data_IF_669080929229
#
_entry.id   IF_669080929229
#
_cell.length_a   1.000
_cell.length_b   1.000
_cell.length_c   1.000
_cell.angle_alpha   90.00
_cell.angle_beta   90.00
_cell.angle_gamma   90.00
#
_symmetry.space_group_name_H-M   'P 1'
#
loop_
_entity.id
_entity.type
_entity.pdbx_description
1 polymer ?
#
# COMPACT_ATOMS: atom_id res chain seq x y z
N UNK A 1 11.14 -10.13 -12.29
CA UNK A 1 10.04 -9.05 -11.80
C UNK A 1 10.27 -8.26 -10.14
N UNK A 2 9.18 -7.68 -9.27
CA UNK A 2 9.21 -7.06 -8.37
C UNK A 2 8.51 -7.82 -7.89
N UNK A 3 7.12 -8.92 -7.98
CA UNK A 3 6.43 -9.80 -7.72
C UNK A 3 6.93 -10.80 -7.02
N UNK A 4 7.91 -11.05 -7.65
CA UNK A 4 8.73 -12.19 -7.68
C UNK A 4 10.09 -11.77 -5.99
N UNK A 5 10.23 -10.25 -5.76
CA UNK A 5 11.11 -10.28 -4.81
C UNK A 5 10.36 -10.07 -3.19
N UNK A 6 8.88 -9.66 -3.37
CA UNK A 6 8.05 -9.86 -2.25
C UNK A 6 8.06 -10.74 -1.00
N UNK A 7 8.31 -10.65 0.13
CA UNK A 7 8.13 -11.61 1.29
C UNK A 7 6.34 -11.40 1.70
N UNK A 8 6.16 -12.88 1.99
CA UNK A 8 5.49 -13.30 2.44
C UNK A 8 5.16 -13.25 4.27
N UNK A 9 6.55 -12.97 4.97
CA UNK A 9 6.45 -13.10 6.33
C UNK A 9 7.05 -11.66 7.03
N UNK A 10 7.00 -10.43 6.62
CA UNK A 10 7.12 -9.25 6.92
C UNK A 10 6.56 -8.58 6.41
N UNK A 11 6.60 -7.16 6.68
CA UNK A 11 6.19 -6.01 5.39
C UNK A 11 7.10 -5.77 4.73
N UNK A 12 6.42 -5.50 3.47
CA UNK A 12 7.00 -5.06 1.72
C UNK A 12 7.08 -3.66 1.93
N UNK A 13 7.96 -2.53 2.45
CA UNK A 13 7.67 -1.12 2.42
C UNK A 13 8.03 -0.58 1.48
N UNK A 14 6.85 0.34 0.54
CA UNK A 14 7.18 1.86 -0.37
C UNK A 14 7.46 2.72 0.67
N UNK A 15 8.54 3.38 0.44
CA UNK A 15 8.96 4.39 0.93
C UNK A 15 9.26 5.64 -0.18
N UNK A 16 8.26 6.69 -0.20
CA UNK A 16 8.11 7.74 -0.90
C UNK A 16 8.02 9.14 -0.45
N UNK A 17 9.11 10.10 -1.46
CA UNK A 17 8.47 11.56 -1.26
C UNK A 17 7.25 12.00 -2.47
N UNK A 18 7.18 11.38 -3.10
CA UNK A 18 6.45 11.56 -3.88
C UNK A 18 5.08 10.58 -4.17
N UNK A 19 4.08 11.90 -4.39
CA UNK A 19 2.68 10.57 -4.45
C UNK A 19 2.63 9.83 -5.55
N UNK A 20 2.82 10.47 -6.93
CA UNK A 20 2.95 10.17 -8.14
C UNK A 20 3.70 8.65 -8.28
N UNK A 21 5.07 9.09 -7.82
CA UNK A 21 6.31 7.72 -8.22
C UNK A 21 5.82 6.43 -7.62
N UNK A 22 5.15 6.70 -5.96
CA UNK A 22 4.49 5.83 -5.39
C UNK A 22 3.16 5.32 -6.23
N UNK A 23 2.32 5.58 -6.65
CA UNK A 23 1.25 5.18 -7.70
C UNK A 23 1.39 4.38 -8.87
N UNK A 24 2.75 5.12 -9.36
CA UNK A 24 3.32 4.53 -10.46
C UNK A 24 3.87 3.37 -10.33
N UNK A 25 4.47 2.76 -9.30
CA UNK A 25 5.41 2.03 -8.73
C UNK A 25 3.93 0.51 -8.36
N UNK A 26 3.03 1.18 -7.17
CA UNK A 26 2.27 0.07 -6.78
C UNK A 26 1.61 -0.53 -8.56
N UNK A 27 1.08 0.55 -9.62
CA UNK A 27 0.33 -0.08 -10.20
C UNK A 27 0.92 -0.79 -10.79
N UNK A 28 2.48 -1.04 -10.93
CA UNK A 28 3.55 -1.74 -12.22
C UNK A 28 3.18 -3.20 -11.41
N UNK A 29 2.98 -3.11 -9.72
CA UNK A 29 3.11 -4.27 -8.82
C UNK A 29 1.84 -5.22 -9.49
N UNK A 30 0.58 -4.74 -8.84
CA UNK A 30 -0.83 -5.08 -9.44
C UNK A 30 -0.87 -5.25 -10.76
N UNK A 31 -0.36 -4.63 -11.83
CA UNK A 31 0.06 -5.48 -13.41
C UNK A 31 0.13 -6.90 -13.28
N UNK A 32 1.66 -6.64 -12.37
CA UNK A 32 2.50 -7.95 -12.85
C UNK A 32 1.57 -9.01 -11.58
N UNK A 33 1.62 -8.85 -10.61
CA UNK A 33 0.05 -9.37 -10.03
C UNK A 33 -0.87 -9.93 -10.97
N UNK A 34 -1.74 -9.36 -11.15
CA UNK A 34 -2.94 -9.91 -12.08
C UNK A 34 -2.62 -10.48 -13.62
N UNK A 35 -1.13 -10.32 -13.79
CA UNK A 35 -0.65 -11.28 -15.46
C UNK A 35 -0.23 -12.49 -14.33
N UNK A 36 0.28 -12.10 -13.57
CA UNK A 36 0.60 -14.10 -12.79
C UNK A 36 -0.39 -15.23 -12.19
N UNK A 37 -1.19 -13.88 -11.73
CA UNK A 37 -2.52 -15.20 -10.73
C UNK A 37 -3.35 -15.10 -11.80
N UNK A 38 -4.03 -14.75 -12.80
CA UNK A 38 -5.12 -14.45 -13.56
C UNK A 38 -5.83 -15.79 -13.26
N UNK A 39 -5.27 -16.64 -13.64
CA UNK A 39 -5.70 -18.07 -13.77
C UNK A 39 -5.84 -18.88 -12.40
N UNK A 40 -5.50 -17.98 -11.67
CA UNK A 40 -5.50 -19.00 -10.21
C UNK A 40 -6.51 -19.02 -9.25
N UNK A 41 -6.99 -19.84 -8.21
CA UNK A 41 -7.85 -19.80 -7.59
C UNK A 41 -7.56 -18.74 -6.84
N UNK A 42 -6.32 -18.18 -6.31
CA UNK A 42 -6.05 -16.64 -5.46
C UNK A 42 -5.57 -15.39 -6.45
N UNK A 43 -6.61 -14.99 -6.56
CA UNK A 43 -5.72 -13.78 -7.92
C UNK A 43 -6.51 -12.57 -7.46
N UNK A 44 -6.99 -12.22 -6.07
CA UNK A 44 -7.95 -11.15 -5.57
C UNK A 44 -6.55 -10.34 -5.19
N UNK A 45 -6.43 -8.38 -5.64
CA UNK A 45 -5.48 -8.27 -5.04
C UNK A 45 -5.90 -7.29 -3.62
N UNK A 46 -6.33 -6.99 -3.01
CA UNK A 46 -7.23 -5.90 -1.92
C UNK A 46 -5.94 -4.84 -1.65
N UNK A 47 -6.72 -3.41 -1.51
CA UNK A 47 -6.08 -2.09 -1.82
C UNK A 47 -7.06 -1.54 -0.83
N UNK A 48 -6.45 -1.17 0.37
CA UNK A 48 -6.56 -0.19 1.50
C UNK A 48 -6.34 1.45 0.99
N UNK A 49 -7.36 1.88 0.54
CA UNK A 49 -6.80 3.25 0.10
C UNK A 49 -6.85 4.61 0.81
N UNK A 50 -6.34 4.33 1.88
CA UNK A 50 -6.64 5.19 3.56
C UNK A 50 -7.25 7.15 2.66
N UNK A 51 -6.55 7.52 1.42
CA UNK A 51 -6.40 8.71 1.49
C UNK A 51 -7.21 9.14 -0.07
N UNK A 52 -7.60 8.19 -0.54
CA UNK A 52 -8.42 7.80 -2.06
C UNK A 52 -7.40 8.46 -2.95
N UNK A 53 -6.25 8.51 -3.27
CA UNK A 53 -5.24 9.11 -3.72
C UNK A 53 -5.11 8.09 -5.09
N UNK A 54 -4.94 6.68 -4.83
CA UNK A 54 -5.19 5.77 -5.80
C UNK A 54 -6.31 5.53 -7.13
N UNK A 55 -7.61 5.46 -6.07
CA UNK A 55 -8.67 5.84 -6.81
C UNK A 55 -9.11 6.90 -7.57
N UNK A 56 -7.91 7.86 -7.28
CA UNK A 56 -8.49 9.20 -8.12
C UNK A 56 -7.55 9.74 -9.38
N UNK A 57 -6.98 8.46 -8.99
CA UNK A 57 -5.59 8.82 -10.35
C UNK A 57 -6.26 7.64 -11.40
N UNK A 58 -7.28 6.80 -11.07
CA UNK A 58 -7.66 5.83 -11.22
C UNK A 58 -8.81 5.99 -12.12
N UNK A 59 -9.40 7.25 -11.50
CA UNK A 59 -10.90 7.56 -12.04
C UNK A 59 -10.80 8.67 -13.39
N UNK A 60 -8.94 9.90 -13.13
CA UNK A 60 -8.92 10.79 -14.17
C UNK A 60 -7.87 9.70 -15.12
N UNK A 61 -8.07 8.51 -15.38
CA UNK A 61 -7.30 7.88 -16.49
C UNK A 61 -6.11 7.76 -16.58
N UNK A 62 -5.05 8.26 -15.10
CA UNK A 62 -3.57 8.12 -15.59
C UNK A 62 -3.26 6.73 -14.90
N UNK A 63 -3.69 5.79 -14.53
CA UNK A 63 -3.65 4.64 -14.58
C UNK A 63 -4.31 3.50 -15.19
N UNK A 64 -3.54 2.83 -16.12
CA UNK A 64 -4.65 1.75 -16.60
C UNK A 64 -4.89 0.68 -15.97
N UNK A 65 -5.83 0.74 -16.17
CA UNK A 65 -6.86 -0.05 -15.31
C UNK A 65 -8.05 -0.67 -16.02
N UNK A 66 -8.29 -2.35 -15.59
CA UNK A 66 -9.53 -2.30 -16.31
C UNK A 66 -10.94 -1.72 -15.74
N UNK A 67 -11.87 -1.53 -16.03
CA UNK A 67 -13.14 -1.07 -16.12
C UNK A 67 -13.48 -1.27 -14.20
N UNK A 68 -13.53 -0.35 -13.87
CA UNK A 68 -13.81 -0.39 -12.12
C UNK A 68 -15.07 -0.01 -11.81
N UNK A 69 -15.93 -1.00 -11.05
CA UNK A 69 -17.34 -1.07 -10.96
C UNK A 69 -17.45 -0.15 -9.48
N UNK A 70 -18.11 0.43 -9.26
CA UNK A 70 -18.47 1.35 -7.79
C UNK A 70 -19.01 0.24 -7.12
N UNK A 71 -19.39 -0.56 -6.01
CA UNK A 71 -19.90 -1.32 -5.67
C UNK A 71 -20.86 -0.74 -4.51
N UNK A 72 -20.28 0.10 -3.61
CA UNK A 72 -20.82 1.10 -3.09
C UNK A 72 -20.36 2.09 -2.52
N UNK A 73 -20.67 3.02 -2.03
CA UNK A 73 -19.23 4.32 -1.67
C UNK A 73 -17.90 4.05 -0.87
N UNK A 74 -17.63 2.60 -0.51
CA UNK A 74 -16.43 3.01 -0.05
C UNK A 74 -15.69 1.70 -0.69
N UNK A 75 -16.55 0.72 -1.60
CA UNK A 75 -15.72 -0.33 -1.91
C UNK A 75 -16.05 -0.02 -3.69
N UNK A 76 -14.63 -0.37 -4.16
CA UNK A 76 -14.89 -0.19 -5.73
C UNK A 76 -13.90 -1.47 -6.53
N UNK A 77 -14.33 -2.80 -7.48
CA UNK A 77 -13.64 -3.53 -7.43
C UNK A 77 -13.55 -3.80 -9.14
N UNK A 78 -12.72 -4.29 -10.05
CA UNK A 78 -12.64 -4.40 -10.87
C UNK A 78 -13.44 -5.67 -11.63
N UNK A 79 -13.91 -5.96 -13.04
CA UNK A 79 -15.37 -6.44 -13.84
C UNK A 79 -14.21 -7.82 -13.54
N UNK A 80 -13.18 -8.05 -13.52
CA UNK A 80 -12.35 -9.19 -13.10
C UNK A 80 -13.01 -10.01 -11.83
N UNK A 81 -13.29 -8.82 -10.84
CA UNK A 81 -12.69 -9.27 -9.41
C UNK A 81 -11.43 -9.31 -9.28
N UNK A 82 -10.56 -9.60 -9.47
CA UNK A 82 -8.85 -9.31 -9.63
C UNK A 82 -8.58 -8.56 -8.91
N UNK A 83 -8.84 -7.19 -8.56
CA UNK A 83 -8.87 -5.93 -7.96
C UNK A 83 -9.98 -5.58 -6.70
N UNK A 84 -9.73 -5.47 -5.60
CA UNK A 84 -10.59 -4.64 -4.45
C UNK A 84 -10.18 -3.51 -3.79
N UNK A 85 -10.91 -2.48 -3.91
CA UNK A 85 -10.33 -1.51 -3.15
C UNK A 85 -11.02 -0.88 -2.15
N UNK A 86 -10.67 -0.73 -1.42
CA UNK A 86 -11.73 -0.21 -0.07
C UNK A 86 -11.04 1.10 -0.18
N UNK A 87 -12.12 1.99 0.40
CA UNK A 87 -11.79 3.49 0.82
C UNK A 87 -12.11 3.64 2.07
N UNK A 88 -11.43 3.50 3.44
CA UNK A 88 -12.23 3.46 4.37
C UNK A 88 -12.35 4.49 5.38
N UNK A 89 -13.13 4.91 5.93
CA UNK A 89 -13.54 5.50 6.87
C UNK A 89 -13.62 5.18 8.18
N UNK A 90 -13.31 6.45 9.40
CA UNK A 90 -12.98 5.98 10.65
C UNK A 90 -14.12 5.05 11.17
N UNK A 91 -15.28 4.93 10.88
CA UNK A 91 -16.31 4.24 11.46
C UNK A 91 -16.68 3.33 10.53
N UNK A 92 -15.94 2.77 9.54
CA UNK A 92 -16.36 1.62 8.70
C UNK A 92 -14.83 0.69 8.77
N UNK A 93 -13.70 0.87 9.25
CA UNK A 93 -12.28 0.68 9.27
C UNK A 93 -12.66 -0.42 9.98
N UNK A 94 -13.02 -1.16 11.06
CA UNK A 94 -13.14 -2.25 11.56
C UNK A 94 -13.83 -3.43 10.81
N UNK A 95 -15.22 -3.11 10.54
CA UNK A 95 -15.65 -3.80 9.54
C UNK A 95 -15.15 -4.20 8.18
N UNK A 96 -14.84 -3.25 7.47
CA UNK A 96 -13.48 -3.71 6.07
C UNK A 96 -12.86 -4.58 6.65
N UNK A 97 -11.85 -4.44 7.84
CA UNK A 97 -11.09 -5.45 8.16
C UNK A 97 -11.62 -6.95 8.39
N UNK A 98 -12.77 -6.70 8.90
CA UNK A 98 -13.30 -8.28 9.28
C UNK A 98 -13.69 -8.67 7.56
N UNK A 99 -14.17 -8.06 6.60
CA UNK A 99 -13.99 -8.39 5.31
C UNK A 99 -12.82 -9.06 4.32
N UNK A 100 -11.71 -8.31 4.40
CA UNK A 100 -10.26 -8.32 4.41
C UNK A 100 -10.04 -9.86 4.91
N UNK A 101 -10.29 -10.12 6.40
CA UNK A 101 -9.97 -11.35 7.18
C UNK A 101 -10.61 -12.85 6.79
N UNK A 102 -11.94 -12.53 6.42
CA UNK A 102 -12.72 -13.65 5.94
C UNK A 102 -12.47 -14.08 4.42
N UNK A 103 -11.82 -12.94 3.06
CA UNK A 103 -11.82 -13.34 1.95
C UNK A 103 -9.97 -13.44 2.08
N UNK A 104 -9.18 -13.61 2.73
CA UNK A 104 -7.97 -13.71 2.77
C UNK A 104 -7.32 -14.93 1.76
N UNK A 105 -8.27 -16.09 1.87
CA UNK A 105 -7.83 -16.98 1.48
C UNK A 105 -7.82 -16.82 -0.10
N UNK A 106 -8.26 -15.91 -0.62
CA UNK A 106 -8.52 -15.84 -2.44
C UNK A 106 -7.78 -14.66 -2.72
N UNK A 107 -6.83 -14.07 -1.41
CA UNK A 107 -6.17 -13.44 -2.31
C UNK A 107 -4.59 -13.67 -2.24
N UNK A 108 -4.02 -13.06 -3.48
CA UNK A 108 -2.76 -12.81 -3.74
C UNK A 108 -1.92 -12.14 -2.99
N UNK A 109 -2.26 -10.40 -3.17
CA UNK A 109 -1.48 -9.38 -2.53
C UNK A 109 -2.42 -8.50 -1.77
N UNK A 110 -2.06 -8.12 -0.57
CA UNK A 110 -2.60 -7.16 0.28
C UNK A 110 -1.52 -5.73 0.22
N UNK A 111 -2.24 -4.44 0.28
CA UNK A 111 -1.84 -3.40 -0.12
C UNK A 111 -2.34 -2.25 0.91
N UNK A 112 -1.02 -1.72 2.13
CA UNK A 112 -1.82 -0.51 2.99
C UNK A 112 -1.01 0.93 3.00
N UNK A 113 -2.01 1.83 2.18
CA UNK A 113 -2.24 2.69 1.24
C UNK A 113 -2.54 4.07 2.56
N UNK A 114 -1.78 4.68 3.10
CA UNK A 114 -0.58 4.87 3.50
C UNK A 114 -0.47 4.74 5.63
N UNK A 115 0.47 4.69 6.11
CA UNK A 115 0.63 4.65 7.40
C UNK A 115 0.44 6.08 7.65
N UNK A 116 0.52 7.26 6.53
CA UNK A 116 0.27 8.27 6.93
C UNK A 116 -0.92 8.94 7.06
N UNK A 117 -1.78 8.63 5.54
CA UNK A 117 -3.12 8.93 5.51
C UNK A 117 -3.39 7.92 6.82
N UNK A 118 -3.28 6.81 7.84
CA UNK A 118 -3.88 6.51 8.62
C UNK A 118 -4.29 7.31 10.00
N UNK A 119 -3.27 8.16 10.34
CA UNK A 119 -3.39 9.01 11.28
C UNK A 119 -4.45 10.07 10.88
N UNK A 120 -4.02 10.80 9.42
CA UNK A 120 -5.55 11.56 9.32
C UNK A 120 -6.38 11.34 9.18
N UNK A 121 -7.04 10.09 8.91
CA UNK A 121 -8.37 9.39 8.87
C UNK A 121 -9.15 9.68 10.66
N UNK A 122 -7.78 9.74 11.68
CA UNK A 122 -8.13 9.56 12.91
C UNK A 122 -8.34 11.08 13.33
N UNK A 123 -7.85 12.34 12.60
CA UNK A 123 -7.64 13.60 13.06
C UNK A 123 -8.21 14.04 13.62
N UNK A 124 -9.60 14.24 13.11
CA UNK A 124 -10.47 15.01 13.69
C UNK A 124 -10.72 14.56 15.10
N UNK A 125 -10.81 13.26 15.35
CA UNK A 125 -11.05 13.02 16.93
C UNK A 125 -10.20 13.19 17.52
N UNK A 126 -8.98 12.87 17.21
CA UNK A 126 -7.58 13.82 18.15
C UNK A 126 -7.78 15.48 18.54
N UNK A 127 -8.09 15.88 17.23
CA UNK A 127 -8.21 17.70 17.75
C UNK A 127 -9.20 17.82 18.55
N UNK A 128 -10.39 17.58 18.58
CA UNK A 128 -11.50 17.92 18.97
C UNK A 128 -11.38 17.49 20.67
N UNK A 129 -10.39 16.99 21.38
CA UNK A 129 -10.31 16.87 22.44
C UNK A 129 -8.88 17.48 23.33
N UNK A 130 -8.80 17.88 24.59
CA UNK A 130 -7.63 18.67 24.98
C UNK A 130 -6.05 17.49 25.86
N UNK A 131 -6.32 16.61 25.31
CA UNK A 131 -5.47 15.28 25.53
C UNK A 131 -4.50 15.02 24.65
N UNK A 132 -4.04 15.67 23.43
CA UNK A 132 -3.65 15.53 22.49
C UNK A 132 -2.85 14.68 22.41
N UNK A 133 -1.60 14.55 23.34
CA UNK A 133 -0.63 13.80 23.60
C UNK A 133 -0.65 12.28 23.79
N UNK A 134 -2.09 11.85 24.58
CA UNK A 134 -1.65 10.21 25.13
C UNK A 134 -3.08 9.79 23.88
N UNK A 135 -3.29 10.79 22.72
CA UNK A 135 -4.74 10.23 21.63
C UNK A 135 -3.56 9.89 21.00
N UNK A 136 -2.72 10.50 20.64
CA UNK A 136 -1.36 10.32 19.33
C UNK A 136 -0.74 8.65 19.57
N UNK A 137 -0.37 8.34 21.35
CA UNK A 137 0.22 7.21 21.37
C UNK A 137 -0.97 5.69 21.37
N UNK A 138 -2.35 6.49 21.73
CA UNK A 138 -2.99 5.00 21.30
C UNK A 138 -3.21 4.94 20.00
N UNK A 139 -3.26 6.08 18.99
CA UNK A 139 -3.60 5.59 17.80
C UNK A 139 -2.12 4.60 17.13
N UNK A 140 -0.84 5.89 17.22
CA UNK A 140 -0.04 4.62 17.16
C UNK A 140 0.32 2.78 17.39
N UNK A 141 -0.15 2.62 18.36
CA UNK A 141 -0.61 1.43 19.49
C UNK A 141 -1.90 1.01 18.06
N UNK A 142 -2.97 1.47 18.07
CA UNK A 142 -3.94 1.06 17.06
C UNK A 142 -3.70 0.57 15.95
N UNK A 143 -2.57 1.18 15.00
CA UNK A 143 -1.96 1.28 13.70
C UNK A 143 -1.67 -0.04 13.94
N UNK A 144 0.02 -0.30 14.70
CA UNK A 144 0.78 -1.27 15.18
C UNK A 144 -0.66 -2.87 15.56
N UNK A 145 -1.23 -2.20 15.98
CA UNK A 145 -2.45 -3.60 16.41
C UNK A 145 -3.15 -4.04 14.83
N UNK A 146 -3.33 -2.72 14.05
CA UNK A 146 -4.59 -3.36 12.83
C UNK A 146 -3.21 -3.97 11.81
N UNK A 147 -1.98 -3.05 11.67
CA UNK A 147 -0.73 -3.85 10.86
C UNK A 147 -0.26 -5.32 10.96
N UNK A 148 0.00 -5.16 12.99
CA UNK A 148 0.42 -6.66 12.96
C UNK A 148 -1.15 -7.96 12.77
N UNK A 149 -1.90 -7.59 13.23
CA UNK A 149 -3.23 -8.63 12.75
C UNK A 149 -3.46 -9.23 10.96
N UNK A 150 -3.36 -7.75 10.34
CA UNK A 150 -2.92 -8.13 8.99
C UNK A 150 -1.75 -9.37 8.40
N UNK A 151 -0.79 -8.61 8.81
CA UNK A 151 0.57 -9.30 8.78
C UNK A 151 0.74 -10.89 9.57
N UNK A 152 -0.27 -11.22 10.28
CA UNK A 152 -0.09 -12.46 11.25
C UNK A 152 -1.20 -13.31 10.20
N UNK A 153 -2.47 -12.84 9.52
CA UNK A 153 -2.79 -13.78 8.49
C UNK A 153 -2.70 -13.39 7.22
N UNK A 154 -1.99 -12.63 6.59
CA UNK A 154 -0.79 -12.65 5.45
C UNK A 154 0.22 -13.90 5.64
N UNK A 155 0.86 -13.74 6.57
CA UNK A 155 2.06 -14.93 6.72
C UNK A 155 1.62 -16.23 6.70
N UNK A 156 0.03 -16.29 7.35
CA UNK A 156 -0.19 -18.11 7.72
C UNK A 156 -0.89 -18.21 5.96
N UNK A 157 -1.27 -17.46 5.64
CA UNK A 157 -1.71 -17.27 4.00
C UNK A 157 -0.57 -17.37 2.99
N UNK A 158 0.84 -16.94 3.66
CA UNK A 158 1.54 -17.28 2.30
C UNK A 158 1.35 -15.93 1.63
N UNK A 159 0.76 -14.65 2.12
CA UNK A 159 0.52 -14.06 0.75
C UNK A 159 1.50 -12.48 1.18
N UNK A 160 2.17 -11.71 0.17
CA UNK A 160 2.69 -10.97 0.42
C UNK A 160 1.86 -9.45 0.91
N UNK A 161 2.35 -8.52 1.86
CA UNK A 161 1.81 -7.31 2.59
C UNK A 161 2.61 -6.48 2.02
N UNK A 162 1.98 -5.20 1.55
CA UNK A 162 2.86 -4.23 1.42
C UNK A 162 2.03 -2.74 1.61
N UNK A 163 2.93 -2.06 2.70
CA UNK A 163 2.72 -1.30 3.15
C UNK A 163 3.84 0.24 2.84
N UNK A 164 2.47 0.88 2.89
CA UNK A 164 3.33 2.69 2.14
C UNK A 164 3.52 3.73 3.30
N UNK A 165 5.04 4.24 3.29
CA UNK A 165 5.07 5.65 4.11
C UNK A 165 5.57 6.61 3.37
N UNK A 166 5.02 7.72 3.92
CA UNK A 166 5.75 8.94 3.24
C UNK A 166 7.30 9.19 4.16
N UNK A 167 8.47 10.24 2.84
CA UNK A 167 9.33 10.57 3.71
C UNK A 167 8.63 11.75 4.13
N UNK A 168 9.18 12.55 5.20
CA UNK A 168 8.68 13.72 5.59
C UNK A 168 9.58 14.45 6.30
N UNK A 169 10.22 16.27 5.17
CA UNK A 169 11.19 16.86 5.61
C UNK A 169 10.76 17.58 6.43
N UNK A 170 11.58 17.55 7.80
CA UNK A 170 11.78 19.09 8.58
C UNK A 170 12.91 19.57 8.70
N UNK A 171 13.91 18.94 9.24
CA UNK A 171 14.77 19.62 9.47
C UNK A 171 16.31 18.57 8.77
N UNK A 172 15.46 17.34 9.02
CA UNK A 172 15.65 15.67 8.30
C UNK A 172 15.10 14.88 8.25
N UNK A 173 15.08 13.84 7.07
CA UNK A 173 14.52 13.11 6.57
C UNK A 173 13.68 12.21 7.67
N UNK A 174 12.64 11.76 8.13
CA UNK A 174 11.73 11.32 8.61
C UNK A 174 10.61 10.43 7.83
N UNK A 175 11.13 9.14 8.52
CA UNK A 175 9.55 8.15 8.18
C UNK A 175 8.78 7.85 9.06
N UNK A 176 7.31 8.33 8.57
CA UNK A 176 6.39 7.75 9.58
C UNK A 176 6.28 6.23 10.35
N UNK A 177 6.77 6.35 11.73
CA UNK A 177 6.41 4.91 11.74
C UNK A 177 7.82 4.25 11.99
N UNK A 178 9.70 4.64 11.50
CA UNK A 178 10.12 4.09 10.71
C UNK A 178 10.38 3.25 12.17
N UNK A 179 10.22 3.43 13.57
CA UNK A 179 11.08 2.03 14.31
C UNK A 179 9.83 0.94 14.02
N UNK A 180 8.75 1.18 13.69
CA UNK A 180 7.91 0.05 13.10
C UNK A 180 8.40 -0.63 12.33
N UNK A 181 8.71 0.16 11.07
CA UNK A 181 8.77 0.03 10.09
C UNK A 181 10.31 -0.90 9.74
N UNK A 182 11.18 -0.71 10.71
CA UNK A 182 12.77 -0.80 10.30
C UNK A 182 12.73 -2.45 11.08
N UNK A 183 11.63 -2.37 12.33
CA UNK A 183 11.82 -3.75 12.86
C UNK A 183 11.08 -5.03 12.37
N UNK A 184 10.15 -4.57 11.35
CA UNK A 184 9.25 -5.56 10.41
C UNK A 184 9.37 -5.99 9.10
N UNK A 185 9.75 -4.82 8.56
CA UNK A 185 10.14 -4.73 7.21
C UNK A 185 11.46 -5.83 6.93
N UNK A 186 10.85 -6.67 6.09
CA UNK A 186 11.74 -7.25 4.99
C UNK A 186 12.57 -6.89 3.73
N UNK A 187 11.91 -6.10 3.22
CA UNK A 187 11.96 -5.40 1.85
C UNK A 187 11.61 -4.06 2.39
N UNK A 188 12.63 -2.90 1.51
CA UNK A 188 12.37 -1.72 1.76
C UNK A 188 12.30 -1.48 0.08
N UNK A 189 11.22 -0.93 -0.62
CA UNK A 189 11.54 -0.13 -1.61
C UNK A 189 11.40 1.54 -2.03
N UNK A 190 12.68 2.16 -1.77
CA UNK A 190 12.71 3.58 -1.90
C UNK A 190 12.63 4.26 -2.93
N UNK A 191 11.36 5.29 -3.31
CA UNK A 191 10.83 5.35 -4.75
C UNK A 191 10.45 6.82 -4.70
N UNK A 192 11.98 7.22 -5.83
CA UNK A 192 11.87 8.71 -6.35
C UNK A 192 11.62 9.16 -7.59
N UNK A 193 11.43 10.80 -7.87
CA UNK A 193 11.57 10.93 -9.19
C UNK A 193 12.53 11.16 -9.70
N UNK A 194 13.48 10.54 -10.78
CA UNK A 194 14.81 11.06 -10.93
C UNK A 194 15.03 11.87 -12.20
N UNK A 195 14.15 11.80 -13.02
CA UNK A 195 13.75 12.54 -14.23
C UNK A 195 12.00 12.97 -14.28
N UNK A 196 11.69 13.50 -15.34
CA UNK A 196 10.21 13.58 -15.80
C UNK A 196 9.73 12.19 -16.45
N UNK A 197 10.85 11.70 -16.95
CA UNK A 197 10.06 10.40 -17.06
C UNK A 197 10.28 8.89 -16.04
N UNK A 198 11.68 9.46 -15.53
CA UNK A 198 11.64 8.29 -14.82
C UNK A 198 11.50 7.82 -13.42
N UNK A 199 11.65 6.70 -13.22
CA UNK A 199 11.48 6.58 -11.80
C UNK A 199 12.84 5.88 -11.17
N UNK A 200 13.42 6.31 -10.10
CA UNK A 200 14.51 5.72 -9.15
C UNK A 200 13.84 4.09 -8.59
N UNK A 201 14.07 3.74 -8.05
CA UNK A 201 13.83 3.07 -7.05
C UNK A 201 14.99 2.09 -6.21
N UNK A 202 15.48 2.19 -5.18
CA UNK A 202 15.71 1.29 -4.64
C UNK A 202 15.69 0.86 -3.79
N UNK A 203 16.14 -0.48 -4.08
CA UNK A 203 15.16 -2.08 -3.29
C UNK A 203 16.55 -2.20 -2.11
N UNK A 204 16.05 -2.20 -0.71
CA UNK A 204 17.06 -2.37 0.23
C UNK A 204 16.42 -3.74 0.83
N UNK A 205 16.67 -4.99 0.74
CA UNK A 205 16.63 -6.12 1.55
C UNK A 205 17.49 -6.36 2.63
N UNK A 206 17.78 -7.68 3.38
CA UNK A 206 18.49 -7.96 4.57
C UNK A 206 19.54 -8.44 4.08
N UNK A 207 19.52 -8.85 2.66
CA UNK A 207 20.95 -9.06 2.18
C UNK A 207 21.97 -8.36 1.05
N UNK A 208 21.20 -7.78 0.15
CA UNK A 208 21.66 -6.60 -0.91
C UNK A 208 20.71 -5.63 -0.99
N UNK A 209 21.80 -4.93 -1.81
CA UNK A 209 20.95 -3.46 -1.88
C UNK A 209 21.31 -3.20 -3.50
N UNK A 210 19.94 -3.62 -4.03
CA UNK A 210 19.56 -3.37 -5.70
C UNK A 210 18.98 -1.73 -5.92
N UNK A 211 19.56 -1.58 -6.57
CA UNK A 211 18.92 -0.12 -7.86
C UNK A 211 18.24 -0.50 -9.16
N UNK A 212 17.02 -0.53 -9.37
CA UNK A 212 16.54 -0.51 -10.90
C UNK A 212 15.69 0.62 -10.87
N UNK A 213 16.04 1.10 -11.91
CA UNK A 213 15.08 2.39 -13.00
C UNK A 213 13.92 1.38 -13.43
N UNK A 214 12.74 2.69 -13.79
CA UNK A 214 11.21 2.76 -14.08
C UNK A 214 11.16 3.55 -14.93
N UNK A 215 11.01 3.18 -16.27
CA UNK A 215 10.89 4.02 -16.94
C UNK A 215 9.21 3.57 -17.81
N UNK A 216 8.50 5.31 -17.86
CA UNK A 216 7.03 5.80 -18.22
C UNK A 216 7.19 5.54 -19.50
N UNK A 217 6.91 4.67 -20.31
CA UNK A 217 6.72 4.94 -21.66
C UNK A 217 5.17 4.63 -22.19
N UNK A 218 4.97 5.79 -22.65
CA UNK A 218 2.96 5.37 -23.41
C UNK A 218 2.40 5.53 -22.09
N UNK A 219 2.55 6.12 -21.07
CA UNK A 219 1.56 5.66 -19.81
C UNK A 219 1.60 4.61 -19.43
N UNK A 220 2.40 3.36 -19.75
CA UNK A 220 2.64 2.35 -18.67
C UNK A 220 4.30 1.91 -18.50
N UNK A 221 4.27 1.65 -17.26
CA UNK A 221 5.54 1.17 -16.97
C UNK A 221 6.19 0.38 -16.73
N UNK A 222 7.11 0.61 -17.81
CA UNK A 222 8.47 -0.98 -17.99
C UNK A 222 9.37 -0.96 -17.46
N UNK A 223 9.69 -1.96 -16.80
CA UNK A 223 11.36 -2.45 -16.58
C UNK A 223 12.42 -2.41 -17.26
N UNK A 224 13.39 -1.75 -16.80
CA UNK A 224 14.77 -1.86 -17.80
C UNK A 224 15.49 -3.08 -16.91
#
# INVERSE_FOLDING_TARGET
MISELLDSHGFNTIIYDDSFAKICLISSIIAEYQNQFANLKRNKIVYLDLDAAFTSYLKAGLIPSEEILKIDHHIFQSKSNALKIYLPSEDILDAILVDIIKSMNECSLIIFDSINSFYNLFYNKITASSDNKLKIGNLSRLLYFVLMMILKHTSYFNIPFLVTSMIRYKRKEMITSNRLLSKKSSLNFYVKISNLNDLSITILGNTKTNQKNLILKDKVLRWT
#
